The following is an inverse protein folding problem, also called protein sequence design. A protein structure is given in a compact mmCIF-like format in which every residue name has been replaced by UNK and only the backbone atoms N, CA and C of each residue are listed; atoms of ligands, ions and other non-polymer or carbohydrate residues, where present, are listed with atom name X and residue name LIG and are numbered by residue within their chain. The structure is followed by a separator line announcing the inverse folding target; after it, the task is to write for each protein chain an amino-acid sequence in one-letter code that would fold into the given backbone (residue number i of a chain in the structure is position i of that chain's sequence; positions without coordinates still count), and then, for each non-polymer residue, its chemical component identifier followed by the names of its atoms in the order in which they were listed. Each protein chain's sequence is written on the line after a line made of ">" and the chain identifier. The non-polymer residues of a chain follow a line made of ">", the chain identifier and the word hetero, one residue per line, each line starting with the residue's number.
data_IF_184297264381
#
_entry.id   IF_184297264381
#
_cell.length_a   1.000
_cell.length_b   1.000
_cell.length_c   1.000
_cell.angle_alpha   90.00
_cell.angle_beta   90.00
_cell.angle_gamma   90.00
#
_symmetry.space_group_name_H-M   'P 1'
#
loop_
_entity.id
_entity.type
_entity.pdbx_description
1 polymer ?
#
# COMPACT_ATOMS: atom_id res chain seq x y z
N UNK A 1 -21.10 -15.86 -3.91
CA UNK A 1 -21.31 -16.32 -2.46
C UNK A 1 -21.61 -17.10 -2.34
N UNK A 2 -21.62 -17.89 -0.76
CA UNK A 2 -22.10 -18.37 -0.21
C UNK A 2 -21.87 -18.45 1.50
N UNK A 3 -22.96 -19.10 2.20
CA UNK A 3 -22.75 -18.78 3.54
C UNK A 3 -21.78 -20.42 4.01
N UNK A 4 -21.34 -19.99 5.20
CA UNK A 4 -20.40 -21.65 5.26
C UNK A 4 -20.99 -21.97 6.44
N UNK A 5 -22.09 -23.12 6.20
CA UNK A 5 -22.58 -24.20 6.99
C UNK A 5 -21.92 -25.13 7.32
N UNK A 6 -21.39 -25.11 9.08
CA UNK A 6 -20.46 -26.25 9.39
C UNK A 6 -21.58 -27.63 9.96
N UNK A 7 -22.79 -27.16 9.75
CA UNK A 7 -24.22 -27.77 10.44
C UNK A 7 -24.76 -28.40 9.64
N UNK A 8 -25.65 -29.19 9.76
CA UNK A 8 -27.21 -29.02 8.25
C UNK A 8 -27.65 -27.73 8.41
N UNK A 9 -28.41 -27.54 7.27
CA UNK A 9 -28.70 -25.55 7.12
C UNK A 9 -30.21 -25.92 8.30
N UNK A 10 -30.94 -26.62 8.53
CA UNK A 10 -32.06 -26.69 9.61
C UNK A 10 -32.00 -26.65 11.06
N UNK A 11 -30.42 -26.71 11.60
CA UNK A 11 -29.90 -26.45 12.95
C UNK A 11 -29.25 -25.22 12.69
N UNK A 12 -29.69 -24.60 12.08
CA UNK A 12 -29.38 -22.98 12.19
C UNK A 12 -30.52 -22.14 12.68
N UNK A 13 -30.46 -21.09 13.47
CA UNK A 13 -31.80 -20.44 13.75
C UNK A 13 -30.87 -18.91 12.75
N UNK A 14 -32.20 -18.37 12.70
CA UNK A 14 -32.34 -16.90 12.13
C UNK A 14 -31.69 -15.65 12.96
N UNK A 15 -30.91 -15.70 13.95
CA UNK A 15 -30.09 -14.93 14.54
C UNK A 15 -28.59 -15.37 14.01
N UNK A 16 -28.04 -16.64 13.92
CA UNK A 16 -27.18 -17.40 13.53
C UNK A 16 -26.06 -16.37 12.76
N UNK A 17 -25.02 -15.75 13.05
CA UNK A 17 -23.67 -15.55 12.41
C UNK A 17 -23.14 -16.53 11.52
N UNK A 18 -22.91 -16.62 10.32
CA UNK A 18 -22.31 -17.18 9.30
C UNK A 18 -21.27 -16.64 8.46
N UNK A 19 -20.23 -17.24 8.23
CA UNK A 19 -19.02 -16.82 7.51
C UNK A 19 -19.61 -16.82 6.24
N UNK A 20 -19.38 -15.31 5.54
CA UNK A 20 -19.64 -15.24 3.81
C UNK A 20 -18.33 -16.17 3.02
N UNK A 21 -18.63 -16.52 2.19
CA UNK A 21 -17.43 -17.19 1.42
C UNK A 21 -17.79 -16.95 -0.18
N UNK A 22 -16.84 -17.00 -0.92
CA UNK A 22 -16.69 -17.12 -1.77
C UNK A 22 -16.62 -18.37 -2.76
N UNK A 23 -16.99 -18.67 -3.87
CA UNK A 23 -17.39 -19.92 -4.47
C UNK A 23 -16.94 -19.75 -5.75
N UNK A 24 -15.76 -20.51 -6.88
CA UNK A 24 -16.19 -21.01 -7.98
C UNK A 24 -15.81 -22.23 -8.35
N UNK A 25 -16.65 -22.83 -9.41
CA UNK A 25 -16.95 -23.92 -10.00
C UNK A 25 -15.38 -24.23 -11.23
N UNK A 26 -14.62 -24.93 -11.29
CA UNK A 26 -13.51 -24.26 -12.09
C UNK A 26 -13.79 -25.45 -13.67
N UNK A 27 -14.54 -25.13 -14.78
CA UNK A 27 -15.28 -25.98 -15.75
C UNK A 27 -14.04 -26.08 -16.59
N UNK A 28 -12.78 -25.64 -17.21
CA UNK A 28 -12.38 -25.67 -18.33
C UNK A 28 -10.81 -26.13 -18.50
N UNK A 29 -10.07 -25.89 -17.16
CA UNK A 29 -8.87 -26.37 -16.85
C UNK A 29 -8.62 -28.19 -16.91
N UNK A 30 -7.27 -28.39 -17.42
CA UNK A 30 -6.71 -29.57 -17.18
C UNK A 30 -6.34 -30.28 -16.00
N UNK A 31 -6.51 -29.18 -15.33
CA UNK A 31 -5.72 -29.50 -13.62
C UNK A 31 -6.52 -29.72 -12.80
N UNK A 32 -7.68 -28.54 -12.71
CA UNK A 32 -8.58 -28.38 -12.07
C UNK A 32 -9.80 -28.33 -12.28
N UNK A 33 -10.24 -29.54 -13.32
CA UNK A 33 -11.09 -29.49 -13.77
C UNK A 33 -12.55 -30.17 -13.05
N UNK A 34 -13.75 -29.38 -12.64
CA UNK A 34 -14.59 -30.41 -11.92
C UNK A 34 -14.74 -29.79 -9.98
N UNK A 35 -13.55 -28.95 -9.86
CA UNK A 35 -13.28 -28.50 -8.64
C UNK A 35 -14.16 -27.68 -8.05
N UNK A 36 -14.65 -27.29 -7.25
CA UNK A 36 -14.93 -26.54 -6.70
C UNK A 36 -13.96 -25.71 -5.47
N UNK A 37 -13.54 -24.39 -5.76
CA UNK A 37 -12.70 -23.69 -5.00
C UNK A 37 -13.28 -22.62 -4.04
N UNK A 38 -13.08 -22.68 -2.91
CA UNK A 38 -13.94 -22.07 -1.81
C UNK A 38 -12.95 -21.11 -1.07
N UNK A 39 -13.36 -19.70 -0.78
CA UNK A 39 -12.58 -19.28 -0.24
C UNK A 39 -13.76 -17.42 1.21
N UNK A 40 -12.79 -17.97 2.06
CA UNK A 40 -13.36 -17.19 2.96
C UNK A 40 -12.89 -15.68 3.32
N UNK A 41 -14.15 -14.94 3.32
CA UNK A 41 -14.09 -13.42 2.77
C UNK A 41 -13.91 -12.52 4.52
N UNK A 42 -13.59 -13.30 5.40
CA UNK A 42 -13.59 -12.34 6.86
C UNK A 42 -15.15 -11.60 7.10
N UNK A 43 -15.79 -11.35 6.53
CA UNK A 43 -17.28 -11.05 6.00
C UNK A 43 -18.12 -12.22 6.87
N UNK A 44 -19.01 -11.78 8.05
CA UNK A 44 -19.92 -12.63 9.01
C UNK A 44 -21.28 -11.68 8.86
N UNK A 45 -22.77 -12.60 8.55
CA UNK A 45 -23.76 -12.09 8.58
C UNK A 45 -24.68 -13.35 9.11
N UNK A 46 -25.85 -12.05 9.82
CA UNK A 46 -26.95 -13.06 10.85
C UNK A 46 -27.92 -13.90 9.44
N UNK A 47 -27.87 -15.40 9.40
CA UNK A 47 -28.90 -15.75 8.60
C UNK A 47 -30.03 -15.28 8.04
N UNK A 48 -31.01 -14.34 9.33
CA UNK A 48 -32.26 -13.56 8.55
C UNK A 48 -31.72 -12.61 7.79
N UNK A 49 -30.56 -11.51 7.74
CA UNK A 49 -29.46 -10.95 6.69
C UNK A 49 -29.20 -11.15 5.51
N UNK A 50 -29.18 -12.68 5.12
CA UNK A 50 -28.63 -13.15 4.15
C UNK A 50 -29.91 -13.17 3.04
N UNK A 51 -29.74 -11.93 1.74
CA UNK A 51 -30.56 -12.90 0.57
C UNK A 51 -30.03 -14.06 -0.26
N UNK A 52 -31.18 -14.74 -0.22
CA UNK A 52 -30.40 -16.12 -0.46
C UNK A 52 -30.36 -16.36 -2.15
N UNK A 53 -31.73 -14.97 -2.32
CA UNK A 53 -32.10 -14.73 -4.07
C UNK A 53 -31.51 -13.33 -4.86
N UNK A 54 -30.15 -12.88 -4.19
CA UNK A 54 -29.24 -11.90 -4.83
C UNK A 54 -28.69 -11.88 -5.70
N UNK A 55 -28.64 -13.04 -6.53
CA UNK A 55 -28.22 -13.22 -7.71
C UNK A 55 -29.00 -13.16 -8.86
N UNK A 56 -30.37 -13.19 -8.97
CA UNK A 56 -31.38 -13.18 -9.66
C UNK A 56 -31.58 -11.68 -10.41
N UNK A 57 -30.99 -10.19 -9.51
CA UNK A 57 -31.21 -9.39 -10.07
C UNK A 57 -29.90 -8.59 -9.74
N UNK A 58 -29.47 -7.66 -10.25
CA UNK A 58 -28.42 -7.11 -10.64
C UNK A 58 -28.17 -5.88 -9.46
N UNK A 59 -29.64 -5.44 -9.22
CA UNK A 59 -29.92 -4.18 -7.89
C UNK A 59 -29.24 -4.88 -6.75
N UNK A 60 -29.24 -6.33 -6.48
CA UNK A 60 -29.68 -6.57 -5.13
C UNK A 60 -28.20 -7.53 -4.54
N UNK A 61 -27.90 -6.95 -3.10
CA UNK A 61 -26.72 -7.45 -2.34
C UNK A 61 -26.84 -8.34 -1.73
N UNK A 62 -25.98 -9.00 -1.70
CA UNK A 62 -26.15 -10.37 -0.69
C UNK A 62 -26.28 -9.98 0.77
N UNK A 63 -26.17 -8.89 1.03
CA UNK A 63 -26.63 -9.09 2.78
C UNK A 63 -28.00 -7.38 2.68
N UNK A 64 -28.84 -8.24 3.10
CA UNK A 64 -29.47 -6.91 3.18
C UNK A 64 -29.75 -5.94 4.15
N UNK A 65 -30.46 -4.75 3.67
CA UNK A 65 -30.44 -3.48 4.65
C UNK A 65 -30.86 -3.94 6.01
N UNK A 66 -31.69 -4.34 6.94
CA UNK A 66 -31.24 -4.94 7.83
C UNK A 66 -30.28 -5.22 8.44
N UNK A 67 -29.01 -5.09 7.85
CA UNK A 67 -27.84 -5.25 8.52
C UNK A 67 -26.98 -3.75 9.17
N UNK A 68 -27.19 -3.19 9.76
CA UNK A 68 -26.90 -1.91 10.20
C UNK A 68 -25.31 -1.28 9.63
N UNK A 69 -24.80 -3.03 9.02
CA UNK A 69 -23.28 -2.41 8.15
C UNK A 69 -23.63 -2.55 6.96
N UNK A 70 -24.69 -3.13 6.03
CA UNK A 70 -24.86 -3.33 5.04
C UNK A 70 -23.86 -3.03 4.13
N UNK A 71 -24.14 -1.58 3.55
CA UNK A 71 -22.91 -0.68 2.99
C UNK A 71 -22.21 -1.42 3.04
N UNK A 72 -21.42 -1.38 4.62
CA UNK A 72 -19.91 -1.55 4.10
C UNK A 72 -19.21 -3.04 3.96
N UNK A 73 -19.78 -3.83 4.54
CA UNK A 73 -20.59 -5.53 4.09
C UNK A 73 -19.97 -5.89 2.69
N UNK A 74 -21.10 -5.29 2.28
CA UNK A 74 -21.66 -5.63 0.64
C UNK A 74 -20.39 -5.00 0.05
N UNK A 75 -19.92 -3.69 0.00
CA UNK A 75 -18.64 -3.32 -0.26
C UNK A 75 -17.10 -3.64 0.20
N UNK A 76 -16.90 -4.75 1.15
CA UNK A 76 -16.13 -5.38 1.13
C UNK A 76 -16.00 -6.76 0.43
N UNK A 77 -17.56 -7.12 0.66
CA UNK A 77 -17.57 -8.23 -0.39
C UNK A 77 -17.17 -8.31 -1.98
N UNK A 78 -17.43 -7.07 -2.40
CA UNK A 78 -17.20 -6.66 -3.96
C UNK A 78 -15.85 -6.73 -4.25
N UNK A 79 -14.87 -6.21 -3.79
CA UNK A 79 -13.52 -5.84 -3.36
C UNK A 79 -13.06 -6.83 -3.08
N UNK A 80 -13.52 -8.18 -2.53
CA UNK A 80 -13.27 -9.81 -2.38
C UNK A 80 -13.32 -10.39 -3.65
N UNK A 81 -14.45 -10.33 -3.87
CA UNK A 81 -14.84 -10.83 -5.29
C UNK A 81 -13.96 -10.29 -6.63
N UNK A 82 -13.83 -8.98 -6.41
CA UNK A 82 -12.93 -8.58 -7.82
C UNK A 82 -11.38 -9.37 -7.70
N UNK A 83 -10.56 -9.04 -6.54
CA UNK A 83 -9.27 -10.16 -6.56
C UNK A 83 -9.56 -11.27 -6.35
N UNK A 84 -10.16 -12.43 -6.33
CA UNK A 84 -10.51 -13.76 -6.30
C UNK A 84 -11.11 -14.06 -7.93
N UNK A 85 -12.17 -13.12 -8.42
CA UNK A 85 -12.09 -13.19 -10.03
C UNK A 85 -10.37 -13.03 -10.49
N UNK A 86 -9.52 -12.10 -10.04
CA UNK A 86 -8.62 -11.69 -11.06
C UNK A 86 -7.36 -13.05 -10.83
N UNK A 87 -7.30 -13.65 -9.81
CA UNK A 87 -6.54 -14.66 -9.55
C UNK A 87 -7.12 -16.50 -10.23
N UNK A 88 -8.34 -16.08 -10.52
CA UNK A 88 -9.19 -17.32 -10.92
C UNK A 88 -8.49 -17.79 -12.70
N UNK A 89 -8.75 -16.01 -13.46
CA UNK A 89 -8.51 -15.92 -14.54
C UNK A 89 -6.86 -16.01 -15.09
N UNK A 90 -5.88 -16.45 -13.89
CA UNK A 90 -4.61 -16.44 -13.97
C UNK A 90 -4.26 -17.45 -13.34
N UNK A 91 -5.00 -18.59 -12.71
CA UNK A 91 -5.21 -19.88 -12.17
C UNK A 91 -4.11 -20.74 -12.92
N UNK A 92 -4.40 -21.28 -14.50
CA UNK A 92 -3.62 -22.00 -14.96
C UNK A 92 -1.71 -21.97 -15.43
N UNK A 93 -1.81 -20.18 -14.79
CA UNK A 93 -0.07 -20.14 -15.29
C UNK A 93 0.64 -20.14 -13.69
N UNK A 94 0.00 -20.04 -12.81
CA UNK A 94 0.95 -20.63 -11.59
C UNK A 94 1.12 -21.72 -11.21
N UNK A 95 2.56 -22.35 -10.35
CA UNK A 95 3.66 -23.50 -10.62
C UNK A 95 2.82 -24.39 -9.69
N UNK A 96 1.85 -23.90 -9.37
CA UNK A 96 1.20 -24.95 -7.99
C UNK A 96 0.06 -25.39 -8.63
N UNK A 97 0.23 -27.31 -8.43
CA UNK A 97 -1.07 -28.10 -9.14
C UNK A 97 -2.51 -27.90 -7.37
N UNK A 98 -2.48 -27.13 -6.83
CA UNK A 98 -3.13 -27.61 -5.40
C UNK A 98 -4.42 -26.12 -5.79
N UNK A 99 -5.29 -26.31 -5.77
CA UNK A 99 -6.15 -25.08 -6.11
C UNK A 99 -6.43 -24.09 -4.76
N UNK A 100 -6.42 -24.88 -3.52
CA UNK A 100 -6.63 -24.69 -2.29
C UNK A 100 -5.83 -23.95 -1.79
N UNK A 101 -4.34 -24.53 -1.93
CA UNK A 101 -3.25 -23.63 -1.96
C UNK A 101 -2.82 -22.28 -2.52
N UNK A 102 -2.76 -22.45 -3.73
CA UNK A 102 -3.17 -21.48 -4.26
C UNK A 102 -4.03 -20.55 -4.35
N UNK A 103 -5.14 -20.71 -3.99
CA UNK A 103 -6.49 -19.70 -3.04
C UNK A 103 -6.06 -19.77 -2.04
N UNK A 104 -5.05 -19.83 -1.19
CA UNK A 104 -5.05 -19.46 0.29
C UNK A 104 -3.83 -18.24 0.40
N UNK A 105 -2.81 -18.29 -0.85
CA UNK A 105 -2.09 -17.46 -1.39
C UNK A 105 -2.77 -15.66 -1.68
N UNK A 106 -4.19 -16.06 -2.35
CA UNK A 106 -4.72 -14.55 -2.35
C UNK A 106 -4.84 -13.75 -1.52
N UNK A 107 -4.19 -12.58 -1.75
CA UNK A 107 -4.82 -11.50 -0.69
C UNK A 107 -5.88 -11.06 -1.13
N UNK A 108 -7.41 -11.01 0.01
CA UNK A 108 -8.27 -10.42 0.03
C UNK A 108 -8.50 -9.63 1.00
N UNK A 109 -7.47 -8.53 1.48
CA UNK A 109 -7.14 -8.16 2.22
C UNK A 109 -7.15 -6.29 1.29
N UNK A 110 -7.52 -5.24 2.44
CA UNK A 110 -6.94 -3.66 1.97
C UNK A 110 -5.00 -4.39 1.47
N UNK A 111 -5.13 -3.13 0.71
CA UNK A 111 -3.43 -3.09 0.19
C UNK A 111 -2.45 -2.95 1.77
N UNK A 112 -3.34 -2.41 2.84
CA UNK A 112 -2.03 -2.10 3.99
C UNK A 112 -2.12 -3.55 4.24
N UNK A 113 -2.88 -4.52 4.60
CA UNK A 113 -2.68 -6.41 4.93
C UNK A 113 -2.00 -6.69 4.03
N UNK A 114 -2.02 -6.69 2.60
CA UNK A 114 -1.35 -6.76 1.81
C UNK A 114 0.22 -6.75 2.31
N UNK A 115 0.43 -5.24 2.16
CA UNK A 115 2.13 -4.75 2.81
C UNK A 115 2.56 -5.56 4.14
N UNK A 116 1.63 -5.37 5.45
CA UNK A 116 1.70 -6.02 6.35
C UNK A 116 2.13 -7.14 6.49
N UNK A 117 1.68 -8.19 5.26
CA UNK A 117 1.89 -9.75 5.17
C UNK A 117 3.51 -9.73 4.30
N UNK A 118 3.54 -8.52 3.23
CA UNK A 118 5.20 -8.91 2.71
C UNK A 118 5.90 -8.07 3.67
N UNK A 119 5.77 -6.97 4.45
CA UNK A 119 7.14 -6.72 5.43
C UNK A 119 7.10 -8.08 6.56
N UNK A 120 6.29 -8.65 6.95
CA UNK A 120 6.73 -9.69 8.00
C UNK A 120 7.09 -10.73 7.76
N UNK A 121 7.18 -11.08 5.93
CA UNK A 121 8.02 -12.24 5.17
C UNK A 121 9.32 -11.64 4.85
N UNK A 122 9.79 -10.22 4.87
CA UNK A 122 11.24 -10.07 4.44
C UNK A 122 12.07 -10.79 5.30
N UNK A 123 13.29 -11.44 4.71
CA UNK A 123 14.15 -11.85 5.39
C UNK A 123 15.16 -10.22 5.84
N UNK A 124 15.60 -10.35 7.22
CA UNK A 124 16.60 -9.18 7.70
C UNK A 124 17.50 -9.31 7.60
N UNK A 125 18.67 -8.88 7.18
CA UNK A 125 20.51 -9.04 7.28
C UNK A 125 20.47 -8.85 8.54
N UNK A 126 21.32 -10.08 8.95
CA UNK A 126 22.04 -9.98 10.72
C UNK A 126 22.95 -8.52 10.55
N UNK A 127 22.56 -7.81 12.01
CA UNK A 127 23.54 -7.00 12.05
C UNK A 127 24.99 -7.19 12.21
N UNK A 128 25.74 -8.85 12.36
CA UNK A 128 26.98 -8.86 11.74
C UNK A 128 27.29 -9.14 10.68
N UNK A 129 26.45 -9.58 9.38
CA UNK A 129 26.73 -9.30 8.42
C UNK A 129 26.53 -8.16 7.48
N UNK A 130 26.15 -7.03 7.65
CA UNK A 130 26.05 -6.07 7.46
C UNK A 130 27.15 -5.38 6.62
N UNK A 131 28.42 -5.58 7.26
CA UNK A 131 29.51 -5.01 6.82
C UNK A 131 30.00 -6.00 5.64
N UNK A 132 29.43 -7.13 5.54
CA UNK A 132 30.01 -8.52 4.23
C UNK A 132 29.01 -7.83 2.81
N UNK A 133 28.37 -7.32 3.00
CA UNK A 133 27.34 -6.93 2.12
C UNK A 133 27.91 -5.31 1.33
N UNK A 134 28.40 -5.45 -0.19
CA UNK A 134 28.67 -4.44 -0.71
C UNK A 134 27.11 -3.97 -1.64
N UNK A 135 26.59 -2.87 -1.40
CA UNK A 135 25.60 -2.24 -1.98
C UNK A 135 25.84 -1.18 -2.94
N UNK A 136 25.43 -1.31 -4.57
CA UNK A 136 26.34 -0.41 -5.39
C UNK A 136 24.71 0.45 -5.86
N UNK A 137 25.12 1.88 -5.43
CA UNK A 137 23.71 2.67 -6.06
C UNK A 137 23.75 3.40 -7.11
N UNK A 138 23.25 3.51 -8.04
CA UNK A 138 23.38 4.10 -9.55
C UNK A 138 22.19 5.13 -9.86
N UNK A 139 23.51 6.44 -9.64
CA UNK A 139 22.89 7.66 -9.75
C UNK A 139 22.49 8.18 -8.30
N UNK A 140 23.05 9.51 -8.59
CA UNK A 140 23.34 10.56 -7.12
C UNK A 140 22.37 11.60 -7.10
N UNK A 141 21.09 11.34 -7.92
CA UNK A 141 19.91 12.00 -7.30
C UNK A 141 19.22 12.54 -6.07
N UNK A 142 18.62 13.06 -5.51
CA UNK A 142 17.78 12.76 -4.64
C UNK A 142 17.18 11.34 -3.69
N UNK A 143 16.95 10.55 -4.65
CA UNK A 143 17.20 9.05 -4.22
C UNK A 143 18.14 8.55 -3.82
N UNK A 144 19.02 8.71 -4.85
CA UNK A 144 20.29 7.80 -4.81
C UNK A 144 21.34 8.42 -3.63
N UNK A 145 21.22 9.44 -3.51
CA UNK A 145 22.24 10.39 -2.18
C UNK A 145 21.19 10.24 -1.05
N UNK A 146 19.92 10.15 -0.95
CA UNK A 146 19.21 9.64 0.46
C UNK A 146 19.30 8.11 0.19
N UNK A 147 19.44 7.23 -0.19
CA UNK A 147 19.36 5.66 -0.25
C UNK A 147 21.05 5.62 0.37
N UNK A 148 22.02 6.17 -0.21
CA UNK A 148 23.69 5.93 -0.12
C UNK A 148 23.95 5.99 1.44
N UNK A 149 23.05 7.52 2.28
CA UNK A 149 23.13 7.66 3.38
C UNK A 149 22.48 7.30 4.32
N UNK A 150 21.69 6.47 3.92
CA UNK A 150 20.59 5.43 5.01
C UNK A 150 21.65 4.68 5.14
N UNK A 151 22.00 3.85 3.87
CA UNK A 151 22.69 2.44 4.06
C UNK A 151 24.12 2.61 4.61
N UNK A 152 24.41 3.50 4.36
CA UNK A 152 26.25 3.54 5.19
C UNK A 152 26.09 4.12 6.48
N UNK A 153 24.53 4.79 7.12
CA UNK A 153 24.38 4.80 8.49
C UNK A 153 24.38 3.77 8.99
N UNK A 154 23.22 2.76 8.37
CA UNK A 154 22.75 1.41 8.57
C UNK A 154 23.95 0.33 8.72
N UNK A 155 25.60 0.91 8.26
CA UNK A 155 26.82 -0.24 8.56
C UNK A 155 26.91 -0.95 7.42
N UNK A 156 26.35 -0.37 6.12
CA UNK A 156 26.18 -1.07 4.67
C UNK A 156 27.46 -0.71 4.13
N UNK A 157 28.27 -1.29 3.38
CA UNK A 157 29.55 -1.20 1.83
C UNK A 157 29.06 -0.15 1.28
N UNK A 158 28.64 1.22 1.04
CA UNK A 158 28.04 1.81 -0.20
C UNK A 158 29.03 2.19 -1.25
N UNK A 159 28.63 1.75 -2.06
CA UNK A 159 29.19 2.36 -3.66
C UNK A 159 28.72 3.32 -4.83
N UNK A 160 28.40 4.61 -4.51
CA UNK A 160 27.51 5.18 -5.64
C UNK A 160 28.03 5.80 -6.41
N UNK A 161 27.63 5.49 -8.12
CA UNK A 161 27.92 5.57 -9.22
C UNK A 161 26.86 6.90 -9.53
N UNK A 162 27.61 8.00 -10.46
CA UNK A 162 26.72 9.01 -11.55
C UNK A 162 27.78 8.71 -12.53
N UNK A 163 27.07 9.59 -13.51
CA UNK A 163 27.97 9.85 -14.89
C UNK A 163 28.10 11.60 -14.69
N UNK A 164 27.29 12.01 -13.89
CA UNK A 164 27.29 13.66 -13.50
C UNK A 164 28.14 14.12 -12.74
N UNK A 165 29.21 14.84 -12.67
CA UNK A 165 30.37 15.82 -12.41
C UNK A 165 29.82 16.90 -11.08
N UNK A 166 28.67 17.02 -10.86
CA UNK A 166 28.05 17.72 -9.74
C UNK A 166 26.66 17.29 -9.36
N UNK A 167 26.21 17.75 -8.30
CA UNK A 167 24.95 17.39 -7.79
C UNK A 167 23.82 18.33 -8.28
N UNK A 168 24.45 19.33 -8.61
CA UNK A 168 23.82 20.63 -9.18
C UNK A 168 22.84 19.74 -10.83
N UNK A 169 23.22 19.04 -10.91
CA UNK A 169 23.11 18.58 -12.41
C UNK A 169 22.34 17.12 -12.56
N UNK A 170 21.58 17.13 -11.20
CA UNK A 170 20.87 16.11 -11.45
C UNK A 170 19.37 16.29 -11.08
N UNK A 171 18.53 15.97 -11.81
CA UNK A 171 17.19 16.43 -11.89
C UNK A 171 16.14 17.38 -10.74
N UNK A 172 16.49 16.07 -9.69
CA UNK A 172 15.87 17.08 -8.50
C UNK A 172 16.52 18.25 -7.87
N UNK A 173 17.10 19.01 -8.17
CA UNK A 173 17.25 20.29 -8.04
C UNK A 173 16.32 21.41 -8.83
N UNK A 174 15.52 20.97 -10.19
CA UNK A 174 14.54 21.25 -10.60
C UNK A 174 12.82 21.47 -9.83
N UNK A 175 13.19 20.53 -9.00
CA UNK A 175 11.58 20.58 -8.35
C UNK A 175 11.66 21.56 -7.00
N UNK A 176 10.71 22.42 -7.72
CA UNK A 176 10.64 23.61 -6.31
C UNK A 176 9.50 23.45 -5.68
N UNK A 177 8.27 22.95 -5.70
CA UNK A 177 7.16 23.10 -5.22
C UNK A 177 6.77 22.59 -3.73
N UNK A 178 7.41 21.46 -3.50
CA UNK A 178 7.62 21.17 -2.35
C UNK A 178 7.48 19.43 -2.29
N UNK A 179 7.46 19.25 -1.37
CA UNK A 179 7.44 17.44 -0.86
C UNK A 179 6.13 17.05 0.10
N UNK A 180 5.05 16.03 -0.66
CA UNK A 180 4.12 15.99 0.39
C UNK A 180 4.09 15.24 1.65
N UNK A 181 3.33 14.57 2.29
CA UNK A 181 3.58 14.01 3.78
C UNK A 181 2.77 14.14 4.41
N UNK A 182 1.88 12.63 4.65
CA UNK A 182 0.55 12.84 5.88
C UNK A 182 0.75 12.96 7.00
N UNK A 183 1.35 14.30 7.30
CA UNK A 183 1.20 15.22 8.94
C UNK A 183 0.23 15.45 9.36
N UNK A 184 -0.74 15.72 8.65
CA UNK A 184 -2.01 16.68 9.00
C UNK A 184 -1.95 17.06 10.54
N UNK A 185 -0.82 18.29 10.05
CA UNK A 185 -0.98 19.50 11.13
C UNK A 185 -1.89 20.19 11.03
N UNK A 186 -2.57 20.47 9.64
CA UNK A 186 -3.87 21.42 9.93
C UNK A 186 -5.27 20.50 10.40
N UNK A 187 -4.93 19.34 10.56
CA UNK A 187 -6.50 18.93 10.92
C UNK A 187 -7.17 18.47 9.94
N UNK A 188 -7.11 18.80 9.33
CA UNK A 188 -7.72 18.66 7.63
C UNK A 188 -8.32 17.76 6.91
N UNK A 189 -8.33 16.71 7.58
CA UNK A 189 -8.64 15.13 7.33
C UNK A 189 -7.28 14.14 6.17
N UNK A 190 -6.28 14.85 5.95
CA UNK A 190 -5.34 14.26 5.46
C UNK A 190 -4.99 13.01 6.41
N UNK A 191 -4.25 11.95 6.01
CA UNK A 191 -4.03 10.48 6.10
C UNK A 191 -3.27 9.85 5.06
N UNK A 192 -2.29 8.81 5.57
CA UNK A 192 -1.11 8.00 4.89
C UNK A 192 -2.57 7.37 3.90
N UNK A 193 -3.37 7.04 3.50
CA UNK A 193 -4.59 6.24 3.04
C UNK A 193 -4.67 7.52 1.73
N UNK A 194 -5.21 8.95 2.42
CA UNK A 194 -5.82 9.19 1.56
C UNK A 194 -4.34 10.20 0.74
N UNK A 195 -3.41 9.94 1.11
CA UNK A 195 -2.12 10.16 0.61
C UNK A 195 -1.95 9.17 -0.56
N UNK A 196 -1.80 7.92 -0.25
CA UNK A 196 -1.97 6.69 -1.01
C UNK A 196 -2.60 7.29 -2.46
N UNK A 197 -4.05 7.27 -2.07
CA UNK A 197 -5.40 7.27 -2.84
C UNK A 197 -4.80 8.03 -4.11
N UNK A 198 -4.42 9.98 -3.73
CA UNK A 198 -4.17 10.63 -4.55
C UNK A 198 -2.92 10.58 -5.28
N UNK A 199 -2.03 9.93 -4.75
CA UNK A 199 -0.79 9.42 -5.48
C UNK A 199 -1.13 8.57 -6.94
N UNK A 200 -1.70 7.33 -6.45
CA UNK A 200 -2.30 6.19 -7.14
C UNK A 200 -3.41 6.99 -8.15
N UNK A 201 -4.32 7.61 -8.28
CA UNK A 201 -5.23 8.73 -8.71
C UNK A 201 -4.21 9.47 -9.53
N UNK A 202 -3.69 10.31 -9.39
CA UNK A 202 -2.58 11.10 -9.99
C UNK A 202 -1.82 10.61 -11.17
N UNK A 203 -1.36 9.27 -11.15
CA UNK A 203 -0.70 8.15 -12.03
C UNK A 203 -1.71 7.44 -12.86
N UNK A 204 -2.93 8.27 -12.88
CA UNK A 204 -4.04 6.94 -13.25
C UNK A 204 -3.67 5.83 -13.65
N UNK A 205 -3.43 5.30 -12.12
CA UNK A 205 -3.83 4.02 -11.72
C UNK A 205 -2.58 3.23 -12.68
N UNK A 206 -1.52 3.62 -12.66
CA UNK A 206 -0.46 2.67 -13.37
C UNK A 206 0.24 2.54 -12.55
N UNK A 207 0.65 2.48 -11.41
CA UNK A 207 1.49 2.60 -10.04
C UNK A 207 1.50 1.11 -9.54
N UNK A 208 2.74 1.14 -8.80
CA UNK A 208 2.31 -0.06 -8.32
C UNK A 208 1.87 0.08 -6.76
N UNK A 209 0.50 -0.19 -6.49
CA UNK A 209 0.00 0.18 -4.90
C UNK A 209 0.84 -0.33 -3.99
N UNK A 210 1.42 -1.36 -3.73
CA UNK A 210 2.16 -1.50 -2.63
C UNK A 210 3.27 -0.76 -2.14
N UNK A 211 4.32 -0.13 -2.91
CA UNK A 211 5.11 0.69 -3.49
C UNK A 211 4.90 2.48 -2.78
N UNK A 212 3.31 2.70 -3.47
CA UNK A 212 3.03 3.78 -2.87
C UNK A 212 2.54 3.92 -1.76
N UNK A 213 1.57 3.26 -1.41
CA UNK A 213 1.24 2.81 0.23
C UNK A 213 2.04 2.98 1.36
N UNK A 214 3.42 2.18 0.63
CA UNK A 214 4.98 2.44 1.48
C UNK A 214 5.37 4.07 1.73
N UNK A 215 5.36 4.28 0.59
CA UNK A 215 5.77 5.42 0.33
C UNK A 215 4.96 6.14 1.04
N UNK A 216 3.48 6.50 1.61
CA UNK A 216 2.72 7.39 2.06
C UNK A 216 2.94 6.82 3.79
N UNK A 217 3.08 5.78 3.43
CA UNK A 217 3.33 5.34 5.21
C UNK A 217 4.32 6.02 5.69
N UNK A 218 5.68 5.82 4.94
CA UNK A 218 6.83 6.55 5.98
C UNK A 218 6.99 8.25 5.19
N UNK A 219 5.95 8.63 5.10
CA UNK A 219 6.09 9.96 4.02
C UNK A 219 6.27 11.06 5.37
N UNK A 220 5.82 10.97 6.27
CA UNK A 220 6.15 11.67 7.73
C UNK A 220 7.24 11.28 8.30
N UNK A 221 8.07 10.17 8.35
CA UNK A 221 9.29 10.22 8.61
C UNK A 221 10.28 10.91 7.95
N UNK A 222 10.35 10.88 6.67
CA UNK A 222 10.85 11.40 5.30
C UNK A 222 11.06 13.06 6.00
N UNK A 223 10.34 13.46 5.93
CA UNK A 223 10.13 15.14 6.41
C UNK A 223 11.50 15.04 7.67
N UNK A 224 11.05 14.25 8.86
CA UNK A 224 11.84 14.55 9.97
C UNK A 224 13.22 14.03 9.89
N UNK A 225 13.35 12.82 9.01
CA UNK A 225 14.64 13.11 8.33
C UNK A 225 15.41 13.82 7.64
N UNK A 226 14.48 14.60 6.80
CA UNK A 226 15.03 16.07 5.72
C UNK A 226 15.50 17.25 6.90
N UNK A 227 14.62 16.89 7.70
CA UNK A 227 14.91 18.42 8.81
C UNK A 227 15.79 17.96 9.67
N UNK A 228 16.67 16.74 10.03
CA UNK A 228 17.85 16.46 10.77
C UNK A 228 18.55 16.27 9.32
N UNK A 229 18.69 16.11 8.33
CA UNK A 229 19.83 16.37 7.50
C UNK A 229 20.10 17.79 7.26
N UNK A 230 19.38 18.79 7.96
CA UNK A 230 19.61 20.53 7.45
C UNK A 230 18.51 20.90 6.93
N UNK A 231 17.55 20.12 5.91
CA UNK A 231 16.52 21.40 4.98
C UNK A 231 16.30 21.99 5.68
N UNK A 232 16.19 23.57 5.09
CA UNK A 232 15.44 24.78 5.87
C UNK A 232 13.99 24.70 5.49
N UNK A 233 13.54 23.82 5.73
CA UNK A 233 11.73 23.85 5.09
C UNK A 233 11.50 25.35 5.93
N UNK A 234 10.24 26.00 5.09
CA UNK A 234 9.57 26.87 5.75
C UNK A 234 8.79 26.78 7.11
N UNK A 235 8.60 27.54 7.89
CA UNK A 235 8.20 27.64 9.76
C UNK A 235 7.17 28.73 9.74
N UNK A 236 6.11 27.98 10.48
CA UNK A 236 4.67 28.88 11.46
C UNK A 236 5.70 30.01 12.34
N UNK A 237 5.35 30.57 12.65
CA UNK A 237 5.41 31.53 13.84
C UNK A 237 6.15 31.04 14.89
N UNK A 238 4.90 29.53 15.19
CA UNK A 238 5.45 28.90 16.24
C UNK A 238 6.35 28.23 16.40
N UNK A 239 7.37 27.80 15.53
CA UNK A 239 8.53 27.17 15.00
C UNK A 239 7.93 26.17 14.38
N UNK A 240 6.92 25.27 14.39
CA UNK A 240 6.36 24.05 13.30
C UNK A 240 6.82 24.61 12.12
N UNK A 241 6.48 23.13 11.44
CA UNK A 241 7.14 23.31 9.78
C UNK A 241 5.75 23.40 9.35
N UNK A 242 5.81 24.76 8.53
CA UNK A 242 4.39 25.12 7.77
C UNK A 242 4.49 24.35 6.30
N UNK A 243 3.34 24.04 6.21
CA UNK A 243 2.35 23.28 5.10
C UNK A 243 1.42 24.35 4.53
N UNK A 244 1.21 23.85 2.58
CA UNK A 244 0.44 24.33 2.11
C UNK A 244 -0.44 22.80 1.52
N UNK A 245 -1.47 23.59 1.20
CA UNK A 245 -1.97 23.18 -0.59
C UNK A 245 -1.58 23.07 -1.47
N UNK A 246 -0.97 22.46 -2.66
CA UNK A 246 -0.76 22.80 -3.58
C UNK A 246 -0.78 21.55 -5.31
N UNK A 247 -0.80 21.82 -6.10
CA UNK A 247 -1.24 21.24 -7.33
C UNK A 247 -2.43 20.29 -7.67
N UNK A 248 -3.28 21.15 -6.56
CA UNK A 248 -4.69 20.81 -6.71
C UNK A 248 -5.11 19.41 -5.91
N UNK A 249 -4.25 19.53 -4.95
CA UNK A 249 -5.00 18.59 -3.90
C UNK A 249 -5.57 19.16 -2.94
N UNK A 250 -6.72 18.85 -2.00
CA UNK A 250 -7.33 19.48 -1.43
C UNK A 250 -6.89 19.81 0.31
N UNK A 251 -5.79 19.18 0.87
CA UNK A 251 -5.02 19.22 2.03
C UNK A 251 -3.90 19.86 2.02
N UNK A 252 -3.85 20.19 2.92
CA UNK A 252 -2.49 21.49 3.90
C UNK A 252 -1.22 19.99 3.49
N UNK A 253 -0.68 19.24 2.66
CA UNK A 253 0.39 18.82 3.18
C UNK A 253 1.38 18.60 2.31
N UNK A 254 1.82 19.91 2.00
CA UNK A 254 3.02 20.23 0.87
C UNK A 254 4.17 21.18 1.58
N UNK A 255 5.43 20.30 2.21
CA UNK A 255 5.95 20.80 3.09
C UNK A 255 7.19 21.98 1.96
N UNK A 256 7.78 22.68 2.04
CA UNK A 256 8.23 23.71 0.79
C UNK A 256 10.09 24.16 1.90
N UNK A 257 10.79 24.57 0.59
CA UNK A 257 12.03 25.59 1.52
C UNK A 257 11.82 26.69 -0.20
N UNK A 258 10.73 27.56 -0.19
CA UNK A 258 10.53 28.73 -0.64
C UNK A 258 11.51 28.62 -2.05
N UNK A 259 10.60 28.07 -3.25
CA UNK A 259 10.87 27.87 -4.72
C UNK A 259 12.26 26.95 -4.74
N UNK A 260 13.07 26.45 -3.60
CA UNK A 260 14.21 26.01 -3.56
C UNK A 260 14.11 24.31 -2.75
N UNK A 261 12.85 23.76 -2.48
CA UNK A 261 13.01 22.62 -2.47
C UNK A 261 13.65 21.80 -2.76
N UNK A 262 13.54 21.54 -3.88
CA UNK A 262 14.49 20.21 -4.56
C UNK A 262 15.74 19.97 -4.36
N UNK A 263 16.56 21.64 -4.72
CA UNK A 263 18.33 22.01 -4.15
C UNK A 263 18.36 21.47 -2.81
N UNK A 264 17.35 22.26 -1.94
CA UNK A 264 17.65 22.32 -0.18
C UNK A 264 17.51 20.40 -0.03
N UNK A 265 16.43 19.94 -0.31
CA UNK A 265 16.82 18.53 -0.41
C UNK A 265 17.75 17.78 -0.84
N UNK A 266 18.35 17.81 -1.67
CA UNK A 266 19.40 17.38 -2.99
C UNK A 266 20.79 17.56 -1.78
N UNK A 267 20.73 18.76 -1.53
CA UNK A 267 21.86 19.52 -0.74
C UNK A 267 22.38 18.47 0.68
N UNK A 268 20.89 18.14 1.71
CA UNK A 268 20.70 17.68 2.78
C UNK A 268 21.07 16.01 3.08
N UNK A 269 20.54 15.50 1.35
CA UNK A 269 21.18 13.95 1.22
C UNK A 269 22.66 13.90 0.61
N UNK A 270 23.21 15.03 0.31
CA UNK A 270 25.11 15.29 -0.10
C UNK A 270 25.38 15.01 1.51
N UNK A 271 25.56 16.36 2.06
CA UNK A 271 25.82 16.34 3.92
C UNK A 271 25.79 15.05 4.41
N UNK A 272 24.40 14.44 4.37
CA UNK A 272 23.70 13.39 5.10
C UNK A 272 25.17 12.28 4.53
N UNK A 273 25.53 12.44 3.28
CA UNK A 273 26.08 11.09 2.44
C UNK A 273 27.52 11.46 2.64
N UNK A 274 28.21 12.76 2.58
CA UNK A 274 29.39 12.71 3.22
C UNK A 274 29.76 12.48 4.63
N UNK A 275 29.37 12.75 4.67
CA UNK A 275 29.14 12.56 6.59
C UNK A 275 29.83 11.18 7.27
N UNK A 276 29.44 10.01 6.50
CA UNK A 276 29.59 8.35 6.43
C UNK A 276 30.77 8.24 5.78
#
# INVERSE_FOLDING_TARGET
>A
YSLNYRKPKDEYSPSDELMVCLRYFHKSSTNFKGKIIKKSTGVKCKLSDWDIDWHKNPDRFPIKDSDKLFLKKNKLLNDKAKAFKFFISNIDSLSTKDPVKLCSKVPLGPIADQWTTHKNNIRLVSPANKRLIDVIVVGTGLAGGSASATLAELGYNVKSFCFQDSPRRAHSIAAQGGINAAKNYQGDGDSTYRLFHDTVKGGDYRSRESNVYRLAEVSTNIIDQCVAQGVPFAREYGGLLDNRSFGGVLVSRTFYAKGQTGQQLLLGAYSAMNRQ
#
